data_IF_569010684546
#
_entry.id   IF_569010684546
#
_cell.length_a   1.000
_cell.length_b   1.000
_cell.length_c   1.000
_cell.angle_alpha   90.00
_cell.angle_beta   90.00
_cell.angle_gamma   90.00
#
_symmetry.space_group_name_H-M   'P 1'
#
loop_
_entity.id
_entity.type
_entity.pdbx_description
1 polymer ?
#
# COMPACT_ATOMS: atom_id res chain seq x y z
N UNK A 1 -24.50 -2.06 -20.43
CA UNK A 1 -25.29 -2.93 -18.61
C UNK A 1 -26.55 -2.13 -18.25
N UNK A 2 -27.08 -3.17 -18.26
CA UNK A 2 -28.77 -2.46 -17.75
C UNK A 2 -27.95 -1.77 -16.24
N UNK A 3 -28.96 -0.92 -15.43
CA UNK A 3 -28.49 0.39 -14.51
C UNK A 3 -29.35 -0.84 -13.53
N UNK A 4 -29.16 -0.36 -11.91
CA UNK A 4 -29.62 -0.85 -11.29
C UNK A 4 -31.13 -0.89 -11.06
N UNK A 5 -31.47 0.38 -11.37
CA UNK A 5 -33.32 0.77 -11.79
C UNK A 5 -33.57 -0.07 -12.75
N UNK A 6 -33.01 -0.16 -13.91
CA UNK A 6 -33.27 -1.13 -14.85
C UNK A 6 -33.35 -2.61 -14.76
N UNK A 7 -32.62 -3.11 -13.72
CA UNK A 7 -33.00 -4.55 -13.38
C UNK A 7 -34.19 -4.75 -12.19
N UNK A 8 -33.90 -3.33 -11.13
CA UNK A 8 -35.38 -3.87 -10.44
C UNK A 8 -36.33 -3.66 -11.16
N UNK A 9 -36.50 -2.93 -12.17
CA UNK A 9 -38.22 -3.11 -12.87
C UNK A 9 -38.02 -4.50 -13.85
N UNK A 10 -36.73 -4.88 -13.96
CA UNK A 10 -36.72 -6.03 -15.21
C UNK A 10 -37.19 -7.32 -13.80
N UNK A 11 -36.55 -6.80 -12.46
CA UNK A 11 -37.74 -8.31 -12.07
C UNK A 11 -38.87 -8.19 -11.36
N UNK A 12 -39.64 -6.73 -10.79
CA UNK A 12 -40.92 -7.06 -11.01
C UNK A 12 -41.44 -7.15 -11.35
N UNK A 13 -41.59 -6.54 -12.92
CA UNK A 13 -42.16 -6.60 -13.72
C UNK A 13 -42.26 -8.25 -14.38
N UNK A 14 -41.28 -8.98 -14.33
CA UNK A 14 -40.92 -10.11 -14.61
C UNK A 14 -42.15 -10.98 -13.39
N UNK A 15 -41.72 -10.93 -12.55
CA UNK A 15 -42.61 -11.25 -11.04
C UNK A 15 -44.21 -11.03 -11.46
N UNK A 16 -44.80 -10.12 -11.78
CA UNK A 16 -46.03 -10.02 -12.48
C UNK A 16 -46.39 -10.81 -14.00
N UNK A 17 -45.83 -10.95 -14.67
CA UNK A 17 -46.07 -11.78 -16.09
C UNK A 17 -45.42 -12.96 -15.97
N UNK A 18 -44.42 -13.34 -15.81
CA UNK A 18 -43.48 -14.61 -15.82
C UNK A 18 -43.28 -15.25 -17.14
N UNK A 19 -43.55 -13.94 -17.81
CA UNK A 19 -42.81 -14.38 -19.25
C UNK A 19 -41.93 -13.56 -19.55
N UNK A 20 -41.23 -13.75 -20.16
CA UNK A 20 -39.98 -12.99 -20.76
C UNK A 20 -40.07 -11.68 -21.88
N UNK A 21 -41.06 -12.50 -22.57
CA UNK A 21 -41.50 -11.67 -24.13
C UNK A 21 -42.13 -10.62 -23.26
N UNK A 22 -43.13 -10.63 -22.78
CA UNK A 22 -44.18 -9.65 -22.11
C UNK A 22 -43.24 -8.53 -21.06
N UNK A 23 -42.21 -8.84 -20.93
CA UNK A 23 -41.02 -8.14 -19.85
C UNK A 23 -40.38 -7.47 -21.08
N UNK A 24 -39.94 -7.92 -21.67
CA UNK A 24 -38.95 -6.89 -22.93
C UNK A 24 -40.00 -6.59 -23.74
N UNK A 25 -41.10 -6.29 -23.92
CA UNK A 25 -41.98 -5.56 -24.33
C UNK A 25 -42.36 -4.18 -23.69
N UNK A 26 -42.47 -4.05 -22.32
CA UNK A 26 -42.70 -3.42 -21.06
C UNK A 26 -41.41 -2.89 -20.83
N UNK A 27 -40.22 -3.12 -20.89
CA UNK A 27 -38.90 -2.79 -20.97
C UNK A 27 -38.77 -1.69 -22.00
N UNK A 28 -38.88 -2.02 -23.18
CA UNK A 28 -38.86 -1.36 -24.83
C UNK A 28 -40.06 -0.15 -24.12
N UNK A 29 -41.44 -0.36 -24.17
CA UNK A 29 -42.13 1.14 -24.01
C UNK A 29 -41.94 1.89 -22.72
N UNK A 30 -40.86 1.80 -21.55
CA UNK A 30 -40.52 2.28 -20.55
C UNK A 30 -39.17 3.09 -21.01
N UNK A 31 -38.16 2.45 -21.38
CA UNK A 31 -36.39 2.75 -21.18
C UNK A 31 -36.20 3.14 -22.87
N UNK A 32 -37.35 2.35 -24.26
CA UNK A 32 -37.03 2.86 -25.62
C UNK A 32 -35.54 2.23 -25.79
N UNK A 33 -35.25 1.36 -25.07
CA UNK A 33 -33.87 0.60 -25.52
C UNK A 33 -34.21 -1.18 -25.94
N UNK A 34 -32.80 -1.48 -26.16
CA UNK A 34 -33.31 -3.05 -26.47
C UNK A 34 -33.20 -3.76 -24.82
N UNK A 35 -34.38 -4.76 -24.77
CA UNK A 35 -34.16 -5.25 -23.74
C UNK A 35 -32.87 -6.43 -22.88
N UNK A 36 -33.16 -6.51 -21.80
CA UNK A 36 -31.42 -7.08 -21.69
C UNK A 36 -32.13 -9.20 -22.05
N UNK A 37 -30.94 -9.69 -22.53
CA UNK A 37 -31.36 -11.30 -22.64
C UNK A 37 -32.01 -11.77 -21.37
N UNK A 38 -33.04 -12.69 -22.06
CA UNK A 38 -33.43 -13.90 -20.88
C UNK A 38 -32.65 -14.55 -20.35
N UNK A 39 -31.76 -14.74 -20.50
CA UNK A 39 -30.71 -15.39 -19.31
C UNK A 39 -30.69 -14.63 -18.04
N UNK A 40 -30.68 -13.40 -18.42
CA UNK A 40 -30.49 -12.03 -17.62
C UNK A 40 -31.04 -11.98 -16.52
N UNK A 41 -32.29 -11.96 -17.15
CA UNK A 41 -33.79 -11.69 -17.11
C UNK A 41 -33.91 -12.71 -15.61
N UNK A 42 -34.22 -13.61 -16.27
CA UNK A 42 -34.31 -15.48 -15.01
C UNK A 42 -32.93 -15.17 -14.22
N UNK A 43 -31.99 -14.93 -14.17
CA UNK A 43 -30.79 -14.82 -13.57
C UNK A 43 -31.05 -14.09 -12.35
N UNK A 44 -31.39 -12.43 -12.79
CA UNK A 44 -31.30 -11.13 -11.64
C UNK A 44 -32.43 -11.54 -11.02
N UNK A 45 -34.08 -12.04 -11.47
CA UNK A 45 -35.24 -12.62 -10.58
C UNK A 45 -34.97 -13.83 -9.63
N UNK A 46 -34.07 -15.06 -9.81
CA UNK A 46 -33.39 -15.95 -9.29
C UNK A 46 -32.58 -15.49 -7.88
N UNK A 47 -31.34 -14.68 -8.46
CA UNK A 47 -30.98 -14.07 -7.71
C UNK A 47 -31.66 -13.09 -6.27
N UNK A 48 -32.83 -12.58 -7.12
CA UNK A 48 -33.10 -11.38 -6.31
C UNK A 48 -34.31 -12.35 -4.74
N UNK A 49 -35.11 -13.79 -5.61
CA UNK A 49 -35.38 -14.27 -4.49
C UNK A 49 -34.85 -15.02 -3.68
N UNK A 50 -33.38 -15.61 -4.06
CA UNK A 50 -32.39 -15.92 -2.99
C UNK A 50 -31.74 -15.48 -1.79
N UNK A 51 -31.07 -14.11 -2.34
CA UNK A 51 -30.74 -12.90 -1.59
C UNK A 51 -31.41 -11.44 -1.18
N UNK A 52 -32.64 -11.20 -1.74
CA UNK A 52 -32.82 -10.23 -1.55
C UNK A 52 -32.08 -9.23 -2.44
N UNK A 53 -30.57 -9.38 -3.29
CA UNK A 53 -30.66 -8.32 -3.72
C UNK A 53 -29.92 -7.90 -5.18
N UNK A 54 -29.78 -7.14 -6.15
CA UNK A 54 -29.29 -6.87 -7.39
C UNK A 54 -27.84 -6.68 -7.42
N UNK A 55 -26.81 -6.57 -6.58
CA UNK A 55 -25.71 -6.09 -6.30
C UNK A 55 -24.89 -7.56 -6.79
N UNK A 56 -23.89 -6.53 -7.66
CA UNK A 56 -22.72 -7.82 -7.98
C UNK A 56 -22.05 -7.96 -6.47
N UNK A 57 -22.46 -9.38 -6.72
CA UNK A 57 -21.54 -10.39 -5.67
C UNK A 57 -19.85 -9.50 -5.73
N UNK A 58 -19.54 -9.85 -4.50
CA UNK A 58 -17.79 -9.52 -4.62
C UNK A 58 -16.91 -10.80 -5.26
N UNK A 59 -16.68 -10.58 -6.30
CA UNK A 59 -14.96 -10.80 -7.25
C UNK A 59 -14.10 -11.29 -6.35
N UNK A 60 -13.83 -12.52 -6.90
CA UNK A 60 -12.05 -13.04 -6.40
C UNK A 60 -11.43 -11.72 -6.74
N UNK A 61 -11.10 -11.30 -7.44
CA UNK A 61 -9.92 -10.41 -8.47
C UNK A 61 -8.71 -11.29 -8.45
N UNK A 62 -7.73 -10.18 -8.67
CA UNK A 62 -6.25 -11.38 -9.39
C UNK A 62 -5.99 -11.79 -8.16
N UNK A 63 -5.64 -13.41 -8.86
CA UNK A 63 -4.83 -13.81 -7.62
C UNK A 63 -3.59 -13.30 -6.71
N UNK A 64 -3.85 -13.29 -5.49
CA UNK A 64 -2.89 -12.40 -4.38
C UNK A 64 -1.41 -13.50 -4.66
N UNK A 65 -0.50 -12.71 -4.33
CA UNK A 65 0.98 -13.73 -4.26
C UNK A 65 0.69 -14.31 -2.84
N UNK A 66 0.71 -15.96 -2.55
CA UNK A 66 0.30 -16.60 -1.53
C UNK A 66 1.41 -16.20 -0.40
N UNK A 67 1.04 -16.96 0.64
CA UNK A 67 1.46 -16.34 1.90
C UNK A 67 2.86 -17.03 2.71
N UNK A 68 3.00 -18.24 1.86
CA UNK A 68 3.93 -18.81 1.49
C UNK A 68 5.05 -18.14 1.38
N UNK A 69 4.76 -17.83 -0.13
CA UNK A 69 5.63 -17.32 -0.49
C UNK A 69 6.25 -15.43 -0.22
N UNK A 70 5.24 -14.53 0.21
CA UNK A 70 5.51 -13.85 0.88
C UNK A 70 6.12 -13.65 2.32
N UNK A 71 6.33 -15.09 3.05
CA UNK A 71 7.02 -15.43 4.31
C UNK A 71 8.20 -15.70 3.65
N UNK A 72 8.85 -16.12 2.47
CA UNK A 72 9.97 -16.58 1.64
C UNK A 72 10.56 -15.07 1.55
N UNK A 73 9.67 -14.07 0.82
CA UNK A 73 10.04 -12.96 0.76
C UNK A 73 10.72 -11.58 2.34
N UNK A 74 9.99 -12.28 3.34
CA UNK A 74 10.23 -11.39 5.12
C UNK A 74 11.62 -12.02 5.06
N UNK A 75 11.77 -13.83 5.09
CA UNK A 75 13.28 -13.99 5.09
C UNK A 75 14.28 -13.61 4.42
N UNK A 76 14.16 -13.70 3.26
CA UNK A 76 15.31 -13.10 2.18
C UNK A 76 15.69 -11.59 2.85
N UNK A 77 14.75 -10.62 2.88
CA UNK A 77 15.08 -9.08 3.04
C UNK A 77 15.44 -8.87 4.68
N UNK A 78 15.01 -9.95 5.71
CA UNK A 78 15.51 -10.01 6.58
C UNK A 78 16.88 -10.22 7.06
N UNK A 79 17.68 -11.47 6.37
CA UNK A 79 18.38 -11.78 5.94
C UNK A 79 19.56 -10.32 5.59
N UNK A 80 19.18 -9.55 4.76
CA UNK A 80 20.07 -8.93 4.00
C UNK A 80 19.12 -7.49 3.50
N UNK A 81 18.70 -6.63 4.71
CA UNK A 81 18.11 -5.64 4.54
C UNK A 81 18.52 -4.91 3.31
N UNK A 82 19.86 -4.43 2.88
CA UNK A 82 20.03 -3.98 1.65
C UNK A 82 20.13 -4.36 0.09
N UNK A 83 19.37 -5.24 0.70
CA UNK A 83 19.59 -5.84 -0.69
C UNK A 83 18.33 -5.34 -1.87
N UNK A 84 19.05 -5.36 -2.89
CA UNK A 84 18.01 -4.20 -4.03
C UNK A 84 16.60 -5.35 -4.49
N UNK A 85 15.44 -4.93 -4.70
CA UNK A 85 14.62 -5.50 -5.77
C UNK A 85 14.90 -6.41 -6.84
N UNK A 86 15.65 -5.40 -8.16
CA UNK A 86 16.07 -6.46 -8.89
C UNK A 86 17.11 -7.59 -8.56
N UNK A 87 18.01 -7.69 -7.68
CA UNK A 87 18.56 -8.44 -6.77
C UNK A 87 17.27 -9.98 -5.79
N UNK A 88 16.91 -9.19 -4.94
CA UNK A 88 15.56 -10.32 -4.79
C UNK A 88 14.76 -10.99 -5.72
N UNK A 89 14.40 -10.06 -6.92
CA UNK A 89 14.08 -10.55 -8.15
C UNK A 89 14.15 -11.74 -8.70
N UNK A 90 16.10 -11.77 -8.26
CA UNK A 90 16.62 -13.00 -9.39
C UNK A 90 16.86 -14.09 -8.61
N UNK A 91 16.86 -14.21 -6.92
CA UNK A 91 17.06 -15.13 -6.13
C UNK A 91 15.89 -15.43 -5.97
N UNK A 92 14.42 -15.00 -6.01
CA UNK A 92 13.23 -15.69 -5.51
C UNK A 92 12.49 -16.05 -6.93
N UNK A 93 13.33 -15.96 -8.13
CA UNK A 93 12.55 -16.23 -9.57
C UNK A 93 10.99 -15.62 -9.93
N UNK A 94 11.22 -14.32 -9.28
CA UNK A 94 9.35 -13.55 -9.25
C UNK A 94 10.33 -12.07 -9.80
N UNK A 95 9.04 -11.38 -10.63
CA UNK A 95 9.64 -10.86 -11.77
C UNK A 95 9.63 -9.32 -10.48
N UNK A 96 10.49 -8.29 -10.65
CA UNK A 96 10.62 -6.95 -9.85
C UNK A 96 9.45 -6.48 -9.21
N UNK A 97 8.36 -6.23 -10.03
CA UNK A 97 7.22 -5.67 -9.73
C UNK A 97 6.51 -6.03 -8.67
N UNK A 98 6.86 -7.70 -9.08
CA UNK A 98 5.31 -8.37 -7.55
C UNK A 98 6.64 -8.17 -6.08
N UNK A 99 7.78 -8.12 -6.42
CA UNK A 99 8.69 -8.00 -5.10
C UNK A 99 8.41 -7.01 -4.85
N UNK A 100 8.50 -5.99 -5.65
CA UNK A 100 8.22 -4.15 -4.30
C UNK A 100 6.92 -4.23 -4.34
N UNK A 101 5.43 -4.64 -4.93
CA UNK A 101 4.30 -4.30 -4.52
C UNK A 101 4.18 -5.24 -2.74
N UNK A 102 4.94 -6.66 -2.90
CA UNK A 102 4.84 -7.73 -1.58
C UNK A 102 5.57 -6.56 -0.66
N UNK A 103 6.85 -5.74 -0.78
CA UNK A 103 7.59 -5.51 0.25
C UNK A 103 6.68 -4.13 0.64
N UNK A 104 6.06 -3.40 -0.11
CA UNK A 104 5.03 -2.41 0.02
C UNK A 104 4.40 -2.52 0.72
N UNK A 105 3.09 -3.24 0.06
CA UNK A 105 1.71 -3.49 0.60
C UNK A 105 1.59 -4.64 1.31
N UNK A 106 1.87 -5.81 1.39
CA UNK A 106 1.52 -6.90 1.90
C UNK A 106 2.86 -6.40 3.54
N UNK A 107 4.27 -6.46 3.28
CA UNK A 107 4.93 -6.77 4.51
C UNK A 107 5.09 -5.09 5.25
N UNK A 108 5.04 -4.14 4.23
CA UNK A 108 4.74 -2.36 4.69
C UNK A 108 6.34 -2.13 4.79
N UNK A 109 7.50 -3.07 4.73
CA UNK A 109 8.86 -1.81 4.44
C UNK A 109 8.99 -1.30 4.12
N UNK A 110 10.22 -0.27 4.30
CA UNK A 110 10.06 1.21 3.85
C UNK A 110 11.88 0.80 3.76
N UNK A 111 12.53 1.58 2.53
CA UNK A 111 13.50 1.80 2.36
C UNK A 111 14.12 2.63 3.68
N UNK A 112 15.41 2.24 3.54
CA UNK A 112 16.06 2.96 5.16
C UNK A 112 16.84 4.40 4.52
N UNK A 113 16.89 5.71 5.15
CA UNK A 113 17.73 6.28 4.67
C UNK A 113 18.72 6.26 5.41
N UNK A 114 19.66 6.40 4.30
CA UNK A 114 20.94 5.98 4.85
C UNK A 114 21.22 7.51 5.83
N UNK A 115 21.85 7.13 7.09
CA UNK A 115 22.50 7.96 7.49
C UNK A 115 24.29 7.92 7.36
N UNK A 116 24.55 9.50 7.16
CA UNK A 116 25.93 9.79 7.22
C UNK A 116 26.54 10.19 8.23
N UNK A 117 27.13 8.74 8.90
CA UNK A 117 27.42 9.61 10.23
C UNK A 117 28.99 9.49 10.09
N UNK A 118 29.70 9.89 10.76
CA UNK A 118 31.12 10.05 11.59
C UNK A 118 31.33 8.37 11.98
N UNK A 119 32.34 7.32 11.32
CA UNK A 119 33.11 6.88 11.76
C UNK A 119 34.03 6.76 13.18
N UNK A 120 33.26 5.99 14.18
CA UNK A 120 34.10 6.08 15.63
C UNK A 120 35.16 5.18 15.56
N UNK A 121 36.20 5.35 16.56
CA UNK A 121 37.18 4.80 16.58
C UNK A 121 37.09 4.26 18.13
N UNK A 122 37.59 3.17 18.25
CA UNK A 122 37.64 2.52 19.63
C UNK A 122 38.09 3.24 20.46
N UNK A 123 38.52 4.48 20.78
CA UNK A 123 39.03 5.40 21.83
C UNK A 123 37.95 6.31 22.09
N UNK A 124 37.59 6.81 20.88
CA UNK A 124 36.43 7.53 20.62
C UNK A 124 35.09 7.72 21.80
N UNK A 125 34.78 6.15 21.78
CA UNK A 125 33.71 5.53 22.74
C UNK A 125 33.65 6.13 24.00
N UNK A 126 35.11 5.98 24.62
CA UNK A 126 34.90 6.56 26.18
C UNK A 126 35.05 7.78 25.77
N UNK A 127 36.17 8.48 25.18
CA UNK A 127 35.83 10.10 25.56
C UNK A 127 34.70 10.82 25.14
N UNK A 128 33.98 10.48 24.39
CA UNK A 128 32.81 10.86 24.62
C UNK A 128 31.52 10.28 25.30
N UNK A 129 31.86 9.46 26.17
CA UNK A 129 30.76 9.08 26.90
C UNK A 129 31.19 9.99 28.31
N UNK A 130 32.56 9.83 28.99
CA UNK A 130 32.97 11.18 29.78
C UNK A 130 32.55 12.35 29.67
N UNK A 131 32.91 12.59 27.92
CA UNK A 131 32.02 14.23 28.27
C UNK A 131 30.86 14.02 28.03
N UNK A 132 29.87 13.16 27.97
CA UNK A 132 28.35 13.37 27.66
C UNK A 132 27.64 13.50 29.29
N UNK A 133 28.55 12.23 30.08
CA UNK A 133 28.41 12.25 31.33
C UNK A 133 29.21 13.66 32.25
N UNK A 134 29.74 14.32 31.82
CA UNK A 134 30.58 15.38 32.61
C UNK A 134 29.18 16.33 31.97
N UNK A 135 28.80 16.86 30.99
CA UNK A 135 27.86 17.31 30.58
C UNK A 135 26.31 17.39 31.39
N UNK A 136 26.02 16.21 31.46
CA UNK A 136 25.06 15.55 32.14
C UNK A 136 24.61 16.19 33.88
N UNK A 137 26.09 15.83 34.36
CA UNK A 137 26.25 16.47 35.47
C UNK A 137 26.64 17.89 36.02
N UNK A 138 27.04 18.49 35.48
CA UNK A 138 27.68 19.99 35.00
C UNK A 138 26.07 20.54 34.67
N UNK A 139 25.25 19.91 34.02
CA UNK A 139 24.05 20.97 33.82
C UNK A 139 22.72 20.34 34.99
N UNK A 140 23.19 19.72 36.16
CA UNK A 140 22.61 20.48 37.81
C UNK A 140 22.41 21.96 37.85
N UNK A 141 23.35 22.37 37.91
CA UNK A 141 24.14 23.81 38.42
C UNK A 141 22.82 24.26 36.94
N UNK A 142 21.81 25.31 37.76
CA UNK A 142 21.02 26.19 36.86
C UNK A 142 22.09 27.23 36.10
N UNK A 143 22.97 27.51 36.50
CA UNK A 143 23.71 28.72 36.00
C UNK A 143 24.46 27.87 34.83
N UNK A 144 24.66 27.25 34.61
CA UNK A 144 25.90 26.11 33.85
C UNK A 144 25.24 26.53 32.21
N UNK A 145 23.34 26.62 32.27
CA UNK A 145 23.17 26.62 30.62
C UNK A 145 23.19 28.04 30.39
N UNK A 146 23.72 29.12 31.32
CA UNK A 146 23.39 30.44 31.04
C UNK A 146 24.65 31.15 30.17
N UNK A 147 25.54 30.02 31.29
CA UNK A 147 27.01 30.31 30.78
C UNK A 147 27.99 30.11 29.69
N UNK A 148 26.97 28.77 28.67
CA UNK A 148 27.28 27.74 27.87
C UNK A 148 26.96 28.60 26.24
N UNK A 149 27.88 28.97 25.37
CA UNK A 149 28.46 29.24 24.48
C UNK A 149 28.44 28.48 23.44
N UNK A 150 27.98 27.83 22.45
CA UNK A 150 28.52 27.12 21.22
C UNK A 150 29.07 28.48 19.78
N UNK A 151 30.01 27.88 19.07
CA UNK A 151 30.14 28.28 17.86
C UNK A 151 30.46 27.26 17.35
N UNK A 152 29.87 27.12 15.92
CA UNK A 152 30.36 26.44 14.40
C UNK A 152 30.84 26.88 13.68
N UNK A 153 31.44 26.10 12.85
CA UNK A 153 31.33 27.02 11.30
C UNK A 153 31.12 26.02 10.18
N UNK A 154 30.22 26.87 9.22
CA UNK A 154 29.78 25.64 8.12
C UNK A 154 29.96 25.96 6.54
N UNK A 155 30.63 25.54 5.88
CA UNK A 155 31.08 26.16 4.16
C UNK A 155 29.92 25.69 3.47
N UNK A 156 29.83 27.00 2.77
CA UNK A 156 28.22 26.77 1.82
C UNK A 156 29.10 27.10 0.66
N UNK A 157 28.12 26.01 -0.33
CA UNK A 157 28.72 26.08 -1.94
C UNK A 157 27.50 26.80 -2.99
N UNK A 158 28.36 27.63 -3.71
CA UNK A 158 27.35 28.24 -4.67
C UNK A 158 26.98 27.57 -5.81
N UNK A 159 27.23 26.51 -5.90
CA UNK A 159 27.16 25.61 -6.89
C UNK A 159 26.47 24.20 -6.40
N UNK A 160 25.18 24.04 -6.74
CA UNK A 160 24.51 22.96 -6.17
C UNK A 160 24.80 21.80 -5.75
N UNK A 161 25.63 21.56 -5.00
CA UNK A 161 25.91 20.16 -4.68
C UNK A 161 25.08 19.14 -4.18
N UNK A 162 25.26 18.30 -4.56
CA UNK A 162 24.15 16.57 -4.44
C UNK A 162 24.14 16.95 -3.02
N UNK A 163 22.86 16.53 -2.52
CA UNK A 163 22.74 16.37 -1.06
C UNK A 163 22.84 15.12 -0.89
N UNK A 164 24.11 14.66 -0.27
CA UNK A 164 24.24 13.32 -0.01
C UNK A 164 23.59 12.60 1.43
N UNK A 165 23.02 13.46 1.91
CA UNK A 165 21.77 12.96 3.15
C UNK A 165 20.53 12.48 2.79
N UNK A 166 19.90 13.41 1.74
CA UNK A 166 18.81 12.72 0.80
C UNK A 166 18.66 11.10 0.32
N UNK A 167 20.14 10.38 0.40
CA UNK A 167 20.02 8.74 0.06
C UNK A 167 19.10 7.78 0.21
N UNK A 168 18.57 7.16 -0.58
CA UNK A 168 18.03 6.13 0.28
C UNK A 168 18.14 4.85 -0.24
N UNK A 169 18.45 3.79 0.32
CA UNK A 169 18.38 2.16 -0.15
C UNK A 169 17.35 1.03 0.26
#
# INVERSE_FOLDING_TARGET
MASPVQKAFCVLEFNKCHSVITMQRRFRQRYNQEPPNANNIRRWHRMFEETGCLCKGKTSGRPRVSAENVERFRRTYERSPRKSTYEGSRELQMPQKTVWRVLRKRLKMKPYVIQLVQQLKQEDYGKRMNYATFMQESMVDETMADRLIFSDESTFHIIGKVNQYNSRI
#
